data_IF_928666445921
#
_entry.id   IF_928666445921
#
_cell.length_a   1.000
_cell.length_b   1.000
_cell.length_c   1.000
_cell.angle_alpha   90.00
_cell.angle_beta   90.00
_cell.angle_gamma   90.00
#
_symmetry.space_group_name_H-M   'P 1'
#
loop_
_entity.id
_entity.type
_entity.pdbx_description
1 polymer ?
#
# COMPACT_ATOMS: atom_id res chain seq x y z
N UNK A 1 6.27 9.52 17.03
CA UNK A 1 6.33 8.91 16.07
C UNK A 1 5.78 8.84 15.18
N UNK A 2 6.63 8.35 13.79
CA UNK A 2 5.64 8.25 12.25
C UNK A 2 4.55 6.61 12.55
N UNK A 3 5.11 5.77 13.36
CA UNK A 3 4.13 4.76 13.68
C UNK A 3 2.63 5.13 14.07
N UNK A 4 3.01 6.40 14.93
CA UNK A 4 1.53 6.98 15.46
C UNK A 4 0.35 7.62 14.74
N UNK A 5 1.11 7.87 13.48
CA UNK A 5 0.86 8.50 12.72
C UNK A 5 -0.51 8.31 11.63
N UNK A 6 -1.11 9.19 11.15
CA UNK A 6 -1.99 8.89 9.99
C UNK A 6 -2.67 9.72 8.83
N UNK A 7 -2.66 9.19 7.69
CA UNK A 7 -3.56 9.98 6.97
C UNK A 7 -5.14 9.89 7.30
N UNK A 8 -5.91 10.72 6.50
CA UNK A 8 -7.10 10.76 6.79
C UNK A 8 -8.01 10.59 5.56
N UNK A 9 -8.70 9.43 5.39
CA UNK A 9 -8.81 9.56 3.49
C UNK A 9 -10.51 10.68 4.04
N UNK A 10 -10.74 10.67 2.44
CA UNK A 10 -11.76 11.48 2.13
C UNK A 10 -13.06 11.46 2.72
N UNK A 11 -13.42 10.07 3.34
CA UNK A 11 -14.70 9.66 3.68
C UNK A 11 -13.95 9.50 5.44
N UNK A 12 -13.24 9.98 6.13
CA UNK A 12 -12.54 10.01 7.44
C UNK A 12 -11.98 9.38 7.81
N UNK A 13 -11.92 7.93 7.26
CA UNK A 13 -11.34 6.24 7.76
C UNK A 13 -9.98 6.90 8.08
N UNK A 14 -9.03 6.49 9.11
CA UNK A 14 -7.42 6.97 9.30
C UNK A 14 -6.84 6.03 8.97
N UNK A 15 -6.19 6.07 7.97
CA UNK A 15 -4.80 5.10 7.20
C UNK A 15 -3.70 5.59 8.11
N UNK A 16 -2.30 4.73 8.58
CA UNK A 16 -1.09 4.59 9.43
C UNK A 16 -0.23 5.23 7.80
N UNK A 17 0.53 6.06 8.39
CA UNK A 17 1.27 6.51 6.92
C UNK A 17 2.51 5.61 6.90
N UNK A 18 2.62 4.41 7.92
CA UNK A 18 3.49 3.34 7.42
C UNK A 18 3.24 1.90 7.64
N UNK A 19 3.20 0.86 6.86
CA UNK A 19 2.66 -0.32 6.81
C UNK A 19 3.71 -1.36 6.79
N UNK A 20 3.86 -2.70 6.53
CA UNK A 20 4.58 -3.37 6.15
C UNK A 20 3.89 -4.18 4.62
N UNK A 21 4.62 -4.19 3.87
CA UNK A 21 4.59 -4.76 2.91
C UNK A 21 4.51 -6.31 2.53
N UNK A 22 3.81 -7.42 2.22
CA UNK A 22 4.24 -8.40 2.59
C UNK A 22 4.25 -9.40 0.99
N UNK A 23 4.44 -8.40 -0.24
CA UNK A 23 4.63 -9.31 -1.48
C UNK A 23 6.01 -9.66 -1.22
N UNK A 24 5.86 -10.95 -2.09
CA UNK A 24 7.25 -12.23 -2.46
C UNK A 24 7.57 -12.47 -0.62
N UNK A 25 6.82 -12.26 0.61
CA UNK A 25 6.48 -13.38 1.67
C UNK A 25 6.05 -14.42 1.60
N UNK A 26 6.91 -15.58 1.49
CA UNK A 26 6.09 -16.85 1.41
C UNK A 26 4.97 -17.10 2.19
N UNK A 27 4.14 -17.86 1.69
CA UNK A 27 3.01 -18.11 3.22
C UNK A 27 3.79 -19.03 4.20
N UNK A 28 3.09 -19.01 5.65
CA UNK A 28 3.40 -19.95 6.33
C UNK A 28 4.48 -19.21 7.49
N UNK A 29 5.69 -19.60 7.96
CA UNK A 29 6.46 -19.25 8.32
C UNK A 29 6.83 -18.12 8.67
N UNK A 30 7.54 -17.67 7.64
CA UNK A 30 7.94 -16.31 7.20
C UNK A 30 7.14 -15.17 7.49
N UNK A 31 5.94 -15.55 6.51
CA UNK A 31 4.83 -14.24 6.64
C UNK A 31 4.24 -14.27 7.90
N UNK A 32 3.68 -14.78 8.65
CA UNK A 32 3.33 -15.04 9.76
C UNK A 32 4.35 -14.50 11.02
N UNK A 33 5.50 -14.87 11.09
CA UNK A 33 6.92 -13.85 11.98
C UNK A 33 6.71 -12.60 11.35
N UNK A 34 6.94 -12.03 10.19
CA UNK A 34 6.93 -10.45 9.52
C UNK A 34 6.00 -9.89 10.26
N UNK A 35 4.76 -10.22 9.88
CA UNK A 35 3.60 -9.61 9.83
C UNK A 35 3.63 -9.57 11.98
N UNK A 36 3.73 -10.74 12.47
CA UNK A 36 3.87 -10.88 13.72
C UNK A 36 5.34 -9.77 14.84
N UNK A 37 6.18 -9.63 14.03
CA UNK A 37 7.25 -8.86 14.30
C UNK A 37 6.70 -7.24 14.24
N UNK A 38 6.25 -7.07 13.01
CA UNK A 38 5.45 -6.20 12.70
C UNK A 38 5.06 -4.85 13.79
N UNK A 39 3.61 -5.53 14.11
CA UNK A 39 2.67 -5.54 15.14
C UNK A 39 3.51 -5.44 16.19
N UNK A 40 4.13 -6.19 16.76
CA UNK A 40 5.15 -5.97 18.35
C UNK A 40 6.10 -5.00 18.02
N UNK A 41 6.43 -4.39 17.14
CA UNK A 41 7.53 -2.73 17.38
C UNK A 41 6.47 -1.99 16.70
N UNK A 42 5.02 -2.33 16.29
CA UNK A 42 4.04 -1.16 16.52
C UNK A 42 3.92 -0.41 15.16
N UNK A 43 3.41 -1.15 14.17
CA UNK A 43 3.19 -1.06 12.67
C UNK A 43 1.25 -1.30 13.27
N UNK A 44 0.77 -0.81 12.38
CA UNK A 44 -0.87 -0.71 12.65
C UNK A 44 -1.14 -0.98 11.06
N UNK A 45 -0.47 -1.21 9.96
CA UNK A 45 -0.83 -1.42 9.05
C UNK A 45 0.17 -2.71 8.32
N UNK A 46 -1.00 -3.70 7.75
CA UNK A 46 -0.42 -4.70 7.08
C UNK A 46 -0.99 -4.67 5.76
N UNK A 47 -0.20 -4.69 4.39
CA UNK A 47 -0.47 -4.42 3.11
C UNK A 47 -0.09 -5.57 2.39
N UNK A 48 -1.32 -6.67 2.08
CA UNK A 48 -1.22 -7.78 1.68
C UNK A 48 -2.18 -8.15 0.53
N UNK A 49 -1.90 -9.21 -0.63
CA UNK A 49 -3.01 -9.56 -1.83
C UNK A 49 -3.36 -10.98 -1.96
N UNK A 50 -4.29 -11.21 -2.46
CA UNK A 50 -5.01 -12.31 -2.62
C UNK A 50 -3.65 -13.32 -3.84
N UNK A 51 -3.91 -12.22 -4.55
CA UNK A 51 -1.99 -12.67 -5.56
C UNK A 51 -0.84 -13.22 -5.03
N UNK A 52 -0.74 -12.71 -3.69
CA UNK A 52 0.84 -13.31 -2.67
C UNK A 52 0.32 -14.79 -2.00
N UNK A 53 -0.70 -15.00 -2.21
CA UNK A 53 -1.02 -16.24 -1.29
C UNK A 53 -0.64 -16.44 0.10
N UNK A 54 -0.50 -15.41 0.75
CA UNK A 54 0.19 -15.47 2.01
C UNK A 54 -1.30 -14.86 3.01
N UNK A 55 -2.25 -14.41 2.86
CA UNK A 55 -3.15 -14.17 2.89
C UNK A 55 -3.47 -14.67 4.59
N UNK A 56 -3.78 -16.22 4.70
CA UNK A 56 -4.01 -17.14 5.88
C UNK A 56 -2.86 -16.73 6.86
N UNK A 57 -1.99 -16.47 6.60
CA UNK A 57 -0.75 -15.83 7.40
C UNK A 57 -0.51 -15.32 7.94
N UNK A 58 -0.71 -14.23 7.39
CA UNK A 58 -1.14 -12.84 8.06
C UNK A 58 -2.33 -12.30 8.69
N UNK A 59 -3.31 -13.17 8.66
CA UNK A 59 -4.59 -13.01 9.44
C UNK A 59 -4.12 -13.88 10.54
N UNK A 60 -3.69 -15.20 10.46
CA UNK A 60 -3.36 -16.03 11.96
C UNK A 60 -2.48 -14.99 12.72
N UNK A 61 -1.30 -14.46 12.05
CA UNK A 61 -0.82 -13.52 12.70
C UNK A 61 -1.12 -12.14 13.37
N UNK A 62 -2.31 -11.74 12.74
CA UNK A 62 -2.85 -10.82 13.25
C UNK A 62 -4.00 -11.04 14.65
N UNK A 63 -4.98 -12.49 14.67
CA UNK A 63 -5.34 -12.32 15.44
C UNK A 63 -4.78 -13.34 16.58
N UNK A 64 -3.63 -13.86 16.57
CA UNK A 64 -2.47 -14.47 17.35
C UNK A 64 -1.61 -12.60 18.33
N UNK A 65 -1.14 -11.77 17.47
CA UNK A 65 -0.96 -10.61 18.10
C UNK A 65 -1.88 -10.21 19.16
N UNK A 66 -2.62 -10.79 19.44
CA UNK A 66 -3.65 -10.05 21.05
C UNK A 66 -4.38 -8.43 20.87
N UNK A 67 -4.21 -7.94 19.44
CA UNK A 67 -4.17 -6.87 19.55
C UNK A 67 -5.59 -6.36 18.64
N UNK A 68 -6.57 -5.56 19.75
CA UNK A 68 -8.07 -5.17 19.10
C UNK A 68 -7.78 -5.20 17.49
N UNK A 69 -8.71 -5.49 16.95
CA UNK A 69 -9.20 -5.63 15.52
C UNK A 69 -9.09 -4.37 14.75
N UNK A 70 -9.84 -3.33 15.42
CA UNK A 70 -10.22 -2.23 14.79
C UNK A 70 -8.87 -1.27 15.16
N UNK A 71 -7.80 -1.53 15.76
CA UNK A 71 -6.08 -0.58 16.10
C UNK A 71 -5.54 -1.35 14.49
N UNK A 72 -5.70 -2.38 14.14
CA UNK A 72 -5.05 -2.77 12.65
C UNK A 72 -5.93 -2.67 11.46
N UNK A 73 -4.89 -1.67 10.47
CA UNK A 73 -5.81 -1.53 9.32
C UNK A 73 -4.85 -2.58 8.62
N UNK A 74 -6.27 -2.88 7.61
CA UNK A 74 -5.40 -4.45 6.49
C UNK A 74 -5.76 -3.80 5.38
N UNK A 75 -5.22 -3.96 4.26
CA UNK A 75 -5.03 -3.74 2.68
C UNK A 75 -4.94 -5.23 2.39
N UNK A 76 -6.13 -5.46 1.46
CA UNK A 76 -5.50 -6.91 0.24
C UNK A 76 -6.57 -6.17 -0.89
N UNK A 77 -6.13 -7.13 -2.07
CA UNK A 77 -6.53 -6.46 -3.64
C UNK A 77 -7.32 -7.69 -4.18
N UNK A 78 -7.77 -7.01 -5.07
CA UNK A 78 -8.39 -7.81 -5.91
C UNK A 78 -7.35 -8.32 -7.20
N UNK A 79 -6.96 -9.38 -7.41
CA UNK A 79 -6.10 -9.73 -8.51
C UNK A 79 -6.12 -9.29 -9.45
N UNK A 80 -5.10 -8.91 -10.21
CA UNK A 80 -4.98 -7.44 -11.52
C UNK A 80 -5.91 -8.69 -12.87
N UNK A 81 -5.57 -10.10 -13.13
CA UNK A 81 -6.42 -10.97 -13.21
C UNK A 81 -7.70 -10.86 -13.69
N UNK A 82 -8.23 -10.72 -12.97
CA UNK A 82 -9.44 -10.67 -11.90
C UNK A 82 -10.19 -9.44 -12.76
N UNK A 83 -11.56 -9.48 -13.40
CA UNK A 83 -12.04 -8.18 -13.87
C UNK A 83 -13.53 -8.77 -13.59
N UNK A 84 -14.15 -7.84 -13.67
CA UNK A 84 -15.78 -7.85 -13.56
C UNK A 84 -16.46 -8.19 -11.96
N UNK A 85 -17.46 -7.58 -12.23
CA UNK A 85 -18.94 -7.20 -10.77
C UNK A 85 -18.74 -8.87 -10.09
N UNK A 86 -19.06 -9.54 -10.71
CA UNK A 86 -19.18 -11.18 -9.89
C UNK A 86 -18.15 -11.68 -9.15
N UNK A 87 -17.29 -11.49 -10.60
CA UNK A 87 -15.42 -11.91 -9.61
C UNK A 87 -14.94 -11.29 -8.75
N UNK A 88 -15.20 -9.92 -8.75
CA UNK A 88 -14.65 -8.81 -7.29
C UNK A 88 -15.38 -9.37 -6.25
N UNK A 89 -16.50 -9.93 -6.21
CA UNK A 89 -17.25 -10.50 -5.29
C UNK A 89 -16.94 -11.64 -4.40
N UNK A 90 -16.44 -12.60 -5.79
CA UNK A 90 -16.31 -13.83 -4.97
C UNK A 90 -14.85 -13.76 -4.40
N UNK A 91 -14.13 -12.63 -5.42
CA UNK A 91 -12.52 -12.74 -4.62
C UNK A 91 -13.00 -11.99 -3.37
N UNK A 92 -13.53 -11.07 -3.08
CA UNK A 92 -13.51 -10.65 -2.09
C UNK A 92 -13.92 -11.63 -0.71
N UNK A 93 -14.85 -12.39 -0.84
CA UNK A 93 -15.03 -12.86 -0.16
C UNK A 93 -14.02 -14.32 0.37
N UNK A 94 -13.21 -14.73 -0.56
CA UNK A 94 -12.08 -15.38 -0.51
C UNK A 94 -11.41 -15.17 0.30
N UNK A 95 -10.86 -13.23 0.25
CA UNK A 95 -9.65 -12.98 1.28
C UNK A 95 -10.65 -12.44 2.53
N UNK A 96 -11.28 -12.39 2.74
CA UNK A 96 -12.27 -12.28 4.13
C UNK A 96 -12.06 -13.81 5.08
N UNK A 97 -11.80 -14.69 4.13
CA UNK A 97 -12.19 -16.11 4.45
C UNK A 97 -10.68 -16.78 4.83
N UNK A 98 -9.54 -16.55 3.88
CA UNK A 98 -8.41 -16.52 3.95
C UNK A 98 -7.86 -16.23 5.14
N UNK A 99 -7.84 -14.10 5.14
CA UNK A 99 -7.76 -13.46 6.23
C UNK A 99 -8.17 -14.41 7.74
N UNK A 100 -9.31 -14.06 7.32
CA UNK A 100 -10.40 -15.02 9.20
C UNK A 100 -10.28 -13.88 9.66
N UNK A 101 -10.94 -12.64 8.40
CA UNK A 101 -11.61 -11.21 9.31
C UNK A 101 -12.70 -11.33 8.96
N UNK A 102 -13.76 -10.15 9.75
CA UNK A 102 -15.07 -9.62 9.59
C UNK A 102 -15.24 -9.13 8.61
N UNK A 103 -14.18 -7.80 8.36
CA UNK A 103 -14.16 -6.73 7.25
C UNK A 103 -12.78 -6.68 6.92
N UNK A 104 -12.31 -5.59 6.07
CA UNK A 104 -11.34 -5.42 5.56
C UNK A 104 -11.40 -3.80 5.35
N UNK A 105 -10.09 -3.26 5.79
CA UNK A 105 -9.92 -1.69 6.02
C UNK A 105 -10.01 -1.10 4.48
N UNK A 106 -9.24 -1.51 3.72
CA UNK A 106 -8.96 -1.23 2.23
C UNK A 106 -8.77 -2.34 1.28
N UNK A 107 -9.72 -2.14 0.42
CA UNK A 107 -9.56 -3.46 -0.70
C UNK A 107 -9.18 -2.54 -1.93
N UNK A 108 -8.09 -2.95 -3.12
CA UNK A 108 -7.74 -2.53 -4.22
C UNK A 108 -8.40 -3.76 -5.20
N UNK A 109 -8.09 -2.58 -6.55
CA UNK A 109 -8.13 -3.23 -7.63
C UNK A 109 -6.71 -3.13 -7.52
N UNK A 110 -5.75 -4.49 -8.02
CA UNK A 110 -4.60 -4.72 -7.81
C UNK A 110 -3.72 -3.75 -9.22
N UNK A 111 -3.95 -4.10 -10.70
CA UNK A 111 -3.94 -3.23 -11.47
C UNK A 111 -5.31 -3.30 -12.21
N UNK A 112 -5.16 -2.33 -13.58
CA UNK A 112 -5.35 -1.57 -14.29
C UNK A 112 -5.67 -2.45 -15.49
N UNK A 113 -4.60 -3.57 -15.84
CA UNK A 113 -4.57 -4.91 -16.51
C UNK A 113 -3.87 -6.03 -15.80
N UNK A 114 -3.88 -7.08 -16.21
CA UNK A 114 -3.34 -7.57 -16.05
C UNK A 114 -1.97 -8.03 -16.33
N UNK A 115 -0.87 -8.48 -15.38
CA UNK A 115 0.54 -8.69 -14.99
C UNK A 115 1.24 -9.15 -16.58
N UNK A 116 0.81 -9.97 -17.01
CA UNK A 116 1.27 -11.42 -18.37
C UNK A 116 1.05 -10.17 -19.34
N UNK A 117 -0.18 -8.85 -19.30
CA UNK A 117 -0.52 -8.08 -20.18
C UNK A 117 -0.52 -6.82 -19.77
N UNK A 118 0.14 -6.49 -19.37
CA UNK A 118 0.10 -5.09 -19.36
C UNK A 118 0.20 -4.01 -20.38
N UNK A 119 -0.57 -3.05 -20.03
CA UNK A 119 -1.29 -2.21 -21.21
C UNK A 119 -2.71 -2.39 -21.79
N UNK A 120 -2.84 -3.98 -21.70
CA UNK A 120 -4.41 -4.06 -22.21
C UNK A 120 -5.76 -3.11 -21.89
N UNK A 121 -5.98 -3.09 -22.60
CA UNK A 121 -7.41 -2.52 -22.46
C UNK A 121 -8.67 -2.96 -21.72
N UNK A 122 -8.52 -2.69 -20.49
CA UNK A 122 -9.22 -3.41 -19.63
C UNK A 122 -10.37 -2.60 -18.54
N UNK A 123 -11.30 -1.48 -19.42
CA UNK A 123 -11.82 -0.35 -18.91
C UNK A 123 -13.12 -1.04 -18.14
N UNK A 124 -13.86 -1.48 -19.38
CA UNK A 124 -15.11 -2.04 -18.74
C UNK A 124 -14.97 -3.35 -17.59
N UNK A 125 -14.00 -4.45 -17.32
CA UNK A 125 -13.55 -5.27 -16.84
C UNK A 125 -13.42 -3.98 -15.16
N UNK A 126 -12.82 -3.20 -15.58
CA UNK A 126 -12.44 -2.28 -14.35
C UNK A 126 -13.44 -1.83 -13.65
N UNK A 127 -14.53 -1.06 -14.76
CA UNK A 127 -15.53 -0.47 -14.34
C UNK A 127 -16.47 -1.79 -13.55
N UNK A 128 -16.96 -2.45 -14.02
CA UNK A 128 -17.79 -3.82 -13.39
C UNK A 128 -16.86 -4.25 -11.96
N UNK A 129 -15.60 -4.55 -11.95
CA UNK A 129 -15.22 -4.33 -10.80
C UNK A 129 -15.07 -3.09 -9.46
N UNK A 130 -15.38 -1.97 -9.45
CA UNK A 130 -15.32 -0.63 -9.44
C UNK A 130 -16.90 -1.04 -8.70
N UNK A 131 -18.08 -1.05 -9.81
CA UNK A 131 -19.49 -1.08 -9.25
C UNK A 131 -19.33 -2.14 -7.85
N UNK A 132 -19.19 -3.81 -8.02
CA UNK A 132 -18.68 -4.24 -7.14
C UNK A 132 -18.46 -3.63 -5.49
N UNK A 133 -16.58 -3.29 -5.73
CA UNK A 133 -16.31 -2.68 -4.77
C UNK A 133 -17.42 -1.33 -3.90
N UNK A 134 -18.08 -0.75 -4.85
CA UNK A 134 -18.88 0.12 -4.11
C UNK A 134 -20.14 -0.21 -2.96
N UNK A 135 -20.63 -1.68 -4.14
CA UNK A 135 -21.43 -2.40 -3.25
C UNK A 135 -20.97 -3.17 -2.36
N UNK A 136 -19.66 -3.77 -1.99
CA UNK A 136 -18.99 -4.02 -0.89
C UNK A 136 -19.11 -2.66 0.29
N UNK A 137 -18.21 -2.42 -0.08
CA UNK A 137 -18.28 -0.88 0.52
C UNK A 137 -19.63 -0.18 1.29
N UNK A 138 -20.67 0.17 0.21
CA UNK A 138 -21.86 0.26 1.22
C UNK A 138 -22.42 -0.92 2.40
N UNK A 139 -21.81 -2.45 1.72
CA UNK A 139 -22.51 -2.65 2.87
C UNK A 139 -21.79 -3.19 4.19
N UNK A 140 -20.42 -2.41 4.53
CA UNK A 140 -20.16 -1.95 5.81
C UNK A 140 -19.04 -2.97 5.73
N UNK A 141 -18.33 -4.18 4.62
CA UNK A 141 -17.50 -5.00 5.03
C UNK A 141 -15.96 -4.43 4.39
N UNK A 142 -16.37 -3.21 4.06
CA UNK A 142 -15.29 -2.56 3.79
C UNK A 142 -15.04 -1.24 3.83
N UNK A 143 -13.88 -0.71 4.66
CA UNK A 143 -13.94 1.14 5.68
C UNK A 143 -13.33 1.86 4.20
N UNK A 144 -12.50 1.61 3.53
CA UNK A 144 -12.22 2.41 1.99
C UNK A 144 -11.82 1.14 1.16
N UNK A 145 -11.92 2.02 -0.14
CA UNK A 145 -11.73 1.05 -1.52
C UNK A 145 -11.02 2.37 -2.31
N UNK A 146 -10.05 1.32 -3.04
CA UNK A 146 -9.23 1.85 -4.23
C UNK A 146 -8.70 1.46 -5.45
N UNK A 147 -7.77 2.03 -5.69
CA UNK A 147 -7.25 1.46 -6.72
C UNK A 147 -5.07 1.01 -6.56
N UNK A 148 -4.63 0.42 -7.12
CA UNK A 148 -3.68 0.11 -7.74
C UNK A 148 -2.98 0.21 -8.92
N UNK A 149 -1.76 0.92 -9.15
CA UNK A 149 -0.95 1.00 -10.71
C UNK A 149 -2.20 1.70 -11.71
N UNK A 150 -2.98 2.38 -11.66
CA UNK A 150 -3.75 3.55 -12.20
C UNK A 150 -2.82 4.64 -12.63
N UNK A 151 -2.85 4.62 -13.93
CA UNK A 151 -2.55 6.31 -14.46
C UNK A 151 -3.83 7.12 -14.63
N UNK A 152 -4.07 8.09 -15.07
CA UNK A 152 -4.99 9.30 -15.26
C UNK A 152 -6.19 8.62 -16.15
N UNK A 153 -5.16 8.30 -17.36
CA UNK A 153 -6.11 7.70 -18.22
C UNK A 153 -6.91 6.01 -17.87
N UNK A 154 -6.76 5.50 -16.91
CA UNK A 154 -7.37 4.59 -16.13
C UNK A 154 -8.43 4.73 -15.31
N UNK A 155 -7.82 5.94 -14.81
CA UNK A 155 -8.32 6.69 -13.34
C UNK A 155 -10.23 6.87 -13.90
N UNK A 156 -9.75 7.90 -14.85
CA UNK A 156 -10.97 8.74 -15.83
C UNK A 156 -12.59 8.08 -15.78
N UNK A 157 -12.30 6.47 -16.43
CA UNK A 157 -13.20 6.08 -17.15
C UNK A 157 -13.95 5.85 -15.79
N UNK A 158 -13.23 5.53 -14.18
CA UNK A 158 -13.94 5.22 -13.01
C UNK A 158 -14.81 6.26 -12.59
N UNK A 159 -14.06 7.47 -12.66
CA UNK A 159 -14.63 8.79 -11.86
C UNK A 159 -16.04 9.31 -13.10
N UNK A 160 -15.87 9.40 -13.95
CA UNK A 160 -17.32 9.94 -15.03
C UNK A 160 -18.66 8.61 -14.25
N UNK A 161 -18.43 7.39 -13.54
CA UNK A 161 -19.25 6.75 -13.80
C UNK A 161 -19.83 6.19 -12.27
N UNK A 162 -18.56 6.40 -11.02
CA UNK A 162 -18.25 6.02 -9.45
C UNK A 162 -19.52 6.93 -8.81
N UNK A 163 -20.00 6.08 -8.01
CA UNK A 163 -20.68 7.10 -6.86
C UNK A 163 -19.56 6.99 -5.25
N UNK A 164 -18.46 6.59 -5.46
CA UNK A 164 -17.98 6.85 -4.44
C UNK A 164 -16.42 6.78 -5.33
N UNK A 165 -16.03 7.50 -5.06
CA UNK A 165 -14.23 8.04 -5.89
C UNK A 165 -13.73 7.40 -4.96
N UNK A 166 -12.40 6.45 -5.64
CA UNK A 166 -10.96 6.16 -5.33
C UNK A 166 -10.72 6.66 -4.16
N UNK A 167 -10.40 6.33 -3.15
CA UNK A 167 -9.79 6.72 -1.89
C UNK A 167 -8.30 6.94 -1.77
N UNK A 168 -7.61 5.49 -2.40
CA UNK A 168 -6.22 5.36 -2.63
C UNK A 168 -6.06 4.85 -3.96
N UNK A 169 -4.98 5.62 -4.13
CA UNK A 169 -4.00 4.73 -5.32
C UNK A 169 -2.63 4.39 -5.09
N UNK A 170 -2.64 2.95 -4.85
CA UNK A 170 -1.33 2.37 -4.45
C UNK A 170 -0.35 1.93 -6.07
N UNK A 171 0.51 2.80 -5.81
CA UNK A 171 1.37 3.00 -6.85
C UNK A 171 3.03 2.67 -6.71
N UNK A 172 3.93 2.46 -7.51
CA UNK A 172 5.57 2.17 -7.55
C UNK A 172 5.90 4.14 -7.30
N UNK A 173 6.62 4.13 -5.68
CA UNK A 173 6.99 5.04 -5.58
C UNK A 173 8.59 5.11 -4.71
N UNK A 174 9.06 5.80 -5.59
CA UNK A 174 10.67 6.14 -4.79
C UNK A 174 11.60 6.84 -5.22
N UNK A 175 12.81 7.75 -4.71
CA UNK A 175 13.67 7.94 -5.16
C UNK A 175 13.94 7.69 -6.66
N UNK A 176 13.70 8.81 -7.55
CA UNK A 176 13.77 8.49 -9.07
C UNK A 176 13.04 7.69 -9.97
N UNK A 177 11.52 7.30 -9.01
CA UNK A 177 10.85 7.07 -9.35
C UNK A 177 9.47 7.59 -8.61
N UNK A 178 9.16 8.70 -9.39
CA UNK A 178 7.96 9.69 -8.57
C UNK A 178 6.29 9.63 -8.99
N UNK A 179 6.15 9.31 -10.40
CA UNK A 179 4.70 9.44 -11.30
C UNK A 179 4.10 10.60 -10.89
N UNK A 180 4.90 11.72 -11.36
CA UNK A 180 4.34 13.09 -10.88
C UNK A 180 3.11 12.99 -11.78
N UNK A 181 2.39 12.84 -12.81
CA UNK A 181 1.19 13.01 -13.60
C UNK A 181 0.21 12.53 -12.94
N UNK A 182 0.37 11.36 -12.29
CA UNK A 182 -0.04 10.47 -11.59
C UNK A 182 -0.69 10.88 -9.99
N UNK A 183 0.70 11.38 -9.27
CA UNK A 183 0.60 11.68 -8.13
C UNK A 183 -0.01 13.08 -8.49
N UNK A 184 -0.11 14.08 -9.61
CA UNK A 184 -1.06 15.56 -9.55
C UNK A 184 -2.53 14.99 -9.65
N UNK A 185 -2.82 14.29 -10.58
CA UNK A 185 -4.03 13.87 -10.62
C UNK A 185 -4.98 13.38 -9.38
N UNK A 186 -3.92 12.23 -8.89
CA UNK A 186 -4.64 11.51 -7.46
C UNK A 186 -5.13 12.98 -6.37
N UNK A 187 -4.10 13.47 -6.79
CA UNK A 187 -4.38 14.93 -5.79
C UNK A 187 -5.60 15.85 -5.75
N UNK A 188 -5.44 16.06 -7.14
CA UNK A 188 -6.70 16.76 -7.94
C UNK A 188 -7.95 16.19 -7.48
N UNK A 189 -7.74 14.93 -7.24
CA UNK A 189 -9.38 14.21 -6.29
C UNK A 189 -9.71 13.60 -5.58
N UNK A 190 -8.90 14.19 -4.53
CA UNK A 190 -8.52 13.52 -3.06
C UNK A 190 -8.21 12.25 -2.84
N UNK A 191 -7.30 11.52 -3.98
CA UNK A 191 -7.35 10.30 -3.75
C UNK A 191 -5.79 10.11 -3.46
N UNK A 192 -5.39 9.53 -2.24
CA UNK A 192 -3.97 9.54 -1.30
C UNK A 192 -3.46 8.57 -1.97
N UNK A 193 -1.92 8.55 -2.65
CA UNK A 193 -1.05 7.75 -2.74
C UNK A 193 -0.24 6.90 -1.62
N UNK A 194 -0.16 5.12 -2.00
CA UNK A 194 0.33 4.26 -1.19
C UNK A 194 1.87 3.55 -2.06
N UNK A 195 2.72 4.38 -1.48
CA UNK A 195 4.11 4.24 -1.75
C UNK A 195 4.67 2.81 -1.89
N UNK A 196 4.46 1.71 -2.60
CA UNK A 196 5.00 0.26 -2.55
C UNK A 196 6.59 0.45 -3.20
N UNK A 197 7.20 -0.66 -2.98
CA UNK A 197 8.76 -0.30 -3.12
C UNK A 197 9.12 0.87 -2.83
N UNK A 198 9.52 1.36 -1.47
CA UNK A 198 9.99 2.60 -1.33
C UNK A 198 11.43 2.61 -2.03
N UNK A 199 12.15 1.51 -1.57
CA UNK A 199 13.44 1.12 -1.69
C UNK A 199 14.02 0.37 -2.85
N UNK A 200 12.96 0.65 -3.83
CA UNK A 200 13.03 0.06 -5.48
C UNK A 200 13.59 -1.36 -5.31
N UNK A 201 12.74 -2.31 -4.71
CA UNK A 201 13.47 -3.78 -4.05
C UNK A 201 15.03 -3.43 -3.74
N UNK A 202 15.19 -2.50 -3.04
CA UNK A 202 17.20 -2.69 -3.11
C UNK A 202 17.65 -2.07 -3.69
N UNK A 203 17.79 -2.10 -5.20
CA UNK A 203 18.58 -1.13 -6.13
C UNK A 203 19.47 -0.17 -6.25
N UNK A 204 18.79 1.02 -5.44
CA UNK A 204 18.50 2.17 -4.84
C UNK A 204 20.32 2.72 -3.29
N UNK A 205 20.04 1.47 -3.02
CA UNK A 205 20.28 1.26 -1.64
C UNK A 205 21.82 1.38 -1.50
N UNK A 206 22.40 1.43 -3.05
CA UNK A 206 24.40 1.49 -2.53
C UNK A 206 24.81 2.65 -3.75
N UNK A 207 23.11 3.21 -3.81
CA UNK A 207 23.62 4.50 -5.04
C UNK A 207 24.02 5.16 -4.13
N UNK A 208 25.68 5.72 -4.40
CA UNK A 208 26.03 7.16 -4.06
C UNK A 208 25.70 8.09 -3.60
N UNK A 209 24.76 8.71 -3.98
CA UNK A 209 24.04 9.83 -3.82
C UNK A 209 23.19 9.73 -2.46
N UNK A 210 22.44 8.65 -2.45
CA UNK A 210 21.84 8.59 -1.57
C UNK A 210 22.36 7.52 -0.26
N UNK A 211 23.66 6.76 -0.15
CA UNK A 211 24.47 6.47 0.88
C UNK A 211 24.94 7.66 1.48
N UNK A 212 25.42 8.93 0.74
CA UNK A 212 26.38 10.15 1.08
C UNK A 212 25.24 10.97 1.65
N UNK A 213 23.47 10.72 1.49
CA UNK A 213 22.80 11.75 2.00
C UNK A 213 22.46 11.24 3.07
N UNK A 214 22.55 10.07 3.16
CA UNK A 214 21.88 8.99 4.23
C UNK A 214 23.27 9.14 5.78
N UNK A 215 24.48 9.03 5.58
CA UNK A 215 24.88 9.62 6.09
C UNK A 215 24.86 11.00 6.44
N UNK A 216 24.80 12.11 6.01
CA UNK A 216 24.35 13.25 6.25
C UNK A 216 23.29 13.23 7.58
N UNK A 217 22.42 12.58 7.12
CA UNK A 217 21.05 12.41 8.57
C UNK A 217 21.89 11.53 9.50
N UNK A 218 22.50 10.45 9.91
CA UNK A 218 23.30 9.39 10.26
C UNK A 218 21.96 8.34 10.38
N UNK A 219 21.38 8.25 9.58
CA UNK A 219 20.45 6.88 9.06
C UNK A 219 20.39 6.44 7.96
N UNK A 220 20.50 5.17 7.91
CA UNK A 220 20.45 3.79 7.10
C UNK A 220 20.01 4.40 5.35
N UNK A 221 20.50 4.12 4.62
CA UNK A 221 20.08 4.67 2.90
C UNK A 221 18.19 4.16 2.78
N UNK A 222 18.32 2.78 3.38
CA UNK A 222 16.72 2.50 3.77
C UNK A 222 15.86 3.18 4.21
N UNK A 223 16.22 3.75 5.80
CA UNK A 223 15.75 4.49 6.30
C UNK A 223 15.38 6.25 5.84
N UNK A 224 16.58 6.92 5.11
CA UNK A 224 16.26 7.83 4.22
C UNK A 224 15.31 7.64 2.83
N UNK A 225 15.42 6.49 2.32
CA UNK A 225 14.21 6.55 1.15
C UNK A 225 12.96 6.54 1.66
N UNK A 226 12.51 5.94 3.23
CA UNK A 226 11.46 5.56 3.56
C UNK A 226 10.58 6.97 3.94
N UNK A 227 11.86 7.73 4.20
CA UNK A 227 11.31 9.12 5.11
C UNK A 227 11.08 10.06 3.80
N UNK A 228 12.15 10.04 3.03
CA UNK A 228 11.94 10.83 1.22
C UNK A 228 10.37 10.59 0.78
N UNK A 229 9.66 9.19 0.87
CA UNK A 229 8.43 8.85 0.89
C UNK A 229 7.36 9.65 1.63
N UNK A 230 7.52 9.30 2.72
CA UNK A 230 6.61 10.13 3.72
C UNK A 230 6.46 11.74 3.80
N UNK A 231 7.65 12.34 3.13
CA UNK A 231 7.91 13.57 3.45
C UNK A 231 7.13 14.34 1.26
N UNK A 232 6.70 13.18 0.86
CA UNK A 232 5.79 13.47 -0.10
C UNK A 232 4.66 13.52 -0.10
N UNK A 233 4.05 13.23 1.52
CA UNK A 233 2.61 12.78 1.68
C UNK A 233 2.08 11.52 1.24
N UNK A 234 3.14 10.28 1.22
CA UNK A 234 2.36 9.21 0.56
C UNK A 234 2.61 8.16 1.79
N UNK A 235 1.55 7.39 1.92
CA UNK A 235 1.87 6.19 2.82
C UNK A 235 2.71 5.13 2.37
N UNK A 236 3.60 4.74 3.36
CA UNK A 236 4.54 4.21 3.09
C UNK A 236 4.30 2.03 3.54
N UNK A 237 5.04 1.65 2.63
CA UNK A 237 4.99 -0.31 2.54
C UNK A 237 6.33 -0.61 2.46
N UNK A 238 7.12 -0.52 3.43
CA UNK A 238 8.20 -1.29 2.99
C UNK A 238 8.08 -2.93 3.63
N UNK A 239 9.05 -3.44 2.91
CA UNK A 239 8.81 -5.18 2.71
C UNK A 239 9.82 -5.47 3.58
N UNK A 240 9.73 -6.62 4.37
CA UNK A 240 11.07 -6.86 5.08
C UNK A 240 10.83 -8.16 5.68
N UNK A 241 11.62 -9.47 5.72
CA UNK A 241 11.07 -10.50 6.45
C UNK A 241 12.53 -10.87 7.77
N UNK A 242 13.47 -9.63 7.69
CA UNK A 242 14.40 -9.72 8.74
C UNK A 242 13.72 -8.62 10.11
N UNK A 243 13.95 -9.27 11.24
CA UNK A 243 12.96 -8.53 12.43
C UNK A 243 13.82 -6.99 12.85
N UNK A 244 14.68 -6.89 12.59
CA UNK A 244 15.91 -5.72 12.79
C UNK A 244 16.00 -5.02 11.39
N UNK A 245 15.75 -5.26 10.28
CA UNK A 245 15.06 -4.34 9.15
C UNK A 245 13.62 -3.97 9.49
N UNK A 246 12.65 -4.77 9.91
CA UNK A 246 11.77 -4.36 10.04
C UNK A 246 11.34 -2.96 11.38
N UNK A 247 12.27 -3.30 12.38
CA UNK A 247 12.19 -2.78 13.44
C UNK A 247 13.70 -1.45 12.94
N UNK A 248 14.46 -1.10 12.10
CA UNK A 248 15.03 -0.08 11.56
C UNK A 248 14.28 0.41 10.98
N UNK A 249 13.19 0.09 9.93
CA UNK A 249 12.47 0.71 8.94
C UNK A 249 11.18 1.55 9.70
N UNK A 250 11.07 1.20 10.94
CA UNK A 250 10.37 2.06 11.66
C UNK A 250 10.87 3.24 12.05
N UNK A 251 12.16 3.23 12.44
CA UNK A 251 12.60 4.38 12.83
C UNK A 251 13.16 5.50 11.80
N UNK A 252 12.32 6.49 11.51
CA UNK A 252 12.60 7.40 10.98
C UNK A 252 11.57 8.38 11.04
N UNK A 253 11.83 8.85 12.21
CA UNK A 253 10.95 10.16 12.48
C UNK A 253 12.18 11.63 12.32
N UNK A 254 13.16 11.50 11.89
CA UNK A 254 13.59 12.38 11.41
C UNK A 254 13.32 13.39 10.35
N UNK A 255 13.90 14.51 10.16
CA UNK A 255 13.16 15.20 8.64
C UNK A 255 14.57 15.68 7.76
N UNK A 256 14.43 15.03 6.61
CA UNK A 256 15.12 15.64 5.27
C UNK A 256 14.85 17.11 5.17
N UNK A 257 15.64 18.10 4.98
CA UNK A 257 15.55 19.74 5.01
C UNK A 257 15.14 19.58 3.19
N UNK A 258 14.25 20.69 3.35
CA UNK A 258 13.70 20.58 1.71
C UNK A 258 14.79 20.90 0.97
N UNK A 259 16.14 21.11 0.51
CA UNK A 259 17.02 21.76 -0.28
C UNK A 259 17.47 20.05 -0.62
N UNK A 260 18.02 19.18 0.87
CA UNK A 260 18.06 17.84 0.36
C UNK A 260 16.74 17.29 -0.21
N UNK A 261 15.61 17.63 -0.01
CA UNK A 261 14.68 16.95 -1.07
C UNK A 261 14.34 17.14 -2.23
N UNK A 262 15.17 18.26 -2.60
CA UNK A 262 14.86 19.11 -3.92
C UNK A 262 16.07 18.11 -4.44
N UNK A 263 17.27 17.77 -3.95
CA UNK A 263 18.31 16.80 -4.26
C UNK A 263 18.24 15.67 -5.15
N UNK A 264 17.10 15.02 -3.65
CA UNK A 264 16.45 13.65 -4.23
C UNK A 264 15.72 13.52 -4.83
N UNK A 265 15.05 14.57 -5.19
CA UNK A 265 14.28 14.88 -6.31
C UNK A 265 14.48 14.82 -7.75
N UNK A 266 15.76 14.94 -7.96
CA UNK A 266 16.64 15.29 -8.91
C UNK A 266 17.22 13.64 -9.60
N UNK A 267 17.25 12.74 -9.05
CA UNK A 267 18.02 11.32 -9.15
C UNK A 267 16.73 10.63 -9.59
#
# INVERSE_FOLDING_TARGET
>A
MVLQETFILKNGVKIPKIGLGTWQIPNGKEAYNSVKWALEVGYRHIDTAMAYGNEESVGRAIKDSGIPREEIFVTTKLPAEKKGYDIAHECFKKSLEALGLDYIDLYLIHAPWPWDRIGLDCTEGNIESWKAFEEIYDSGKVKAIGISNFEPKHIRPILEMCKHVPMVNQIRFHIGERQEETVEFCAKHDILITAYSPLATGRILNRKEIVDMANKYKVTAAQLCIRYCLQKDTVVIPKSTKKERIISNANVDFIIDDEDMKVLDRL
#
